data_IF_348703541332
#
_entry.id   IF_348703541332
#
_cell.length_a   1.000
_cell.length_b   1.000
_cell.length_c   1.000
_cell.angle_alpha   90.00
_cell.angle_beta   90.00
_cell.angle_gamma   90.00
#
_symmetry.space_group_name_H-M   'P 1'
#
loop_
_entity.id
_entity.type
_entity.pdbx_description
1 polymer ?
#
# COMPACT_ATOMS: atom_id res chain seq x y z
N UNK A 1 30.57 36.52 -27.87
CA UNK A 1 28.55 35.80 -28.12
C UNK A 1 27.93 34.88 -26.82
N UNK A 2 28.31 35.90 -25.30
CA UNK A 2 27.86 35.36 -24.66
C UNK A 2 26.77 36.32 -23.57
N UNK A 3 25.71 35.41 -23.06
CA UNK A 3 25.18 36.35 -21.63
C UNK A 3 23.45 37.33 -22.59
N UNK A 4 22.65 35.84 -23.25
CA UNK A 4 21.43 36.53 -23.24
C UNK A 4 19.98 35.43 -22.76
N UNK A 5 20.39 34.77 -22.89
CA UNK A 5 19.35 33.38 -22.26
C UNK A 5 19.32 33.43 -21.22
N UNK A 6 19.74 33.52 -19.96
CA UNK A 6 19.48 33.22 -18.20
C UNK A 6 18.70 34.36 -17.79
N UNK A 7 18.26 35.05 -18.13
CA UNK A 7 17.25 36.57 -17.63
C UNK A 7 15.68 36.14 -18.30
N UNK A 8 15.32 35.11 -18.86
CA UNK A 8 13.86 34.58 -19.13
C UNK A 8 13.67 33.44 -18.64
N UNK A 9 13.51 34.06 -16.99
CA UNK A 9 12.71 33.17 -15.98
C UNK A 9 12.84 34.20 -14.63
N UNK A 10 12.46 35.05 -15.17
CA UNK A 10 12.41 36.26 -13.89
C UNK A 10 11.07 37.50 -15.09
N UNK A 11 10.46 37.36 -15.76
CA UNK A 11 9.60 38.03 -16.17
C UNK A 11 8.24 37.22 -16.58
N UNK A 12 8.06 35.95 -16.74
CA UNK A 12 6.60 35.15 -17.11
C UNK A 12 5.97 35.76 -15.54
N UNK A 13 6.18 36.42 -15.16
CA UNK A 13 5.56 36.87 -14.16
C UNK A 13 4.57 38.07 -14.09
N UNK A 14 3.99 39.04 -15.13
CA UNK A 14 3.96 39.72 -15.58
C UNK A 14 3.04 40.37 -16.66
N UNK A 15 2.59 39.06 -17.43
CA UNK A 15 2.24 39.33 -18.88
C UNK A 15 1.41 38.27 -19.32
N UNK A 16 0.40 38.41 -17.95
CA UNK A 16 -1.06 37.58 -18.04
C UNK A 16 -2.36 38.40 -17.34
N UNK A 17 -2.02 39.99 -17.55
CA UNK A 17 -3.41 40.97 -17.41
C UNK A 17 -3.16 41.69 -18.20
N UNK A 18 -3.40 40.97 -19.45
CA UNK A 18 -4.15 41.54 -20.90
C UNK A 18 -5.32 40.60 -21.25
N UNK A 19 -6.61 40.34 -20.72
CA UNK A 19 -7.57 40.12 -20.99
C UNK A 19 -8.39 41.18 -21.13
N UNK A 20 -8.97 41.34 -22.33
CA UNK A 20 -9.44 42.82 -23.19
C UNK A 20 -11.02 42.68 -22.17
N UNK A 21 -10.73 43.86 -21.57
CA UNK A 21 -12.35 44.49 -21.10
C UNK A 21 -12.72 44.94 -22.44
N UNK A 22 -13.60 44.18 -23.08
CA UNK A 22 -14.23 44.85 -23.78
C UNK A 22 -15.62 45.92 -23.29
N UNK A 23 -15.25 47.26 -23.13
CA UNK A 23 -16.63 48.25 -22.76
C UNK A 23 -17.38 47.57 -23.66
N UNK A 24 -18.60 47.08 -22.80
CA UNK A 24 -19.34 47.26 -23.58
C UNK A 24 -20.56 49.08 -24.00
N UNK A 25 -20.33 49.49 -24.90
CA UNK A 25 -21.32 50.39 -25.39
C UNK A 25 -22.39 50.95 -24.92
N UNK A 26 -22.51 51.86 -23.85
CA UNK A 26 -23.52 52.36 -23.42
C UNK A 26 -24.42 52.70 -24.88
N UNK A 27 -25.27 51.37 -25.00
CA UNK A 27 -26.31 52.17 -26.06
C UNK A 27 -27.41 52.88 -25.20
N UNK A 28 -27.49 54.62 -25.60
CA UNK A 28 -28.23 55.09 -24.73
C UNK A 28 -29.63 55.15 -25.89
N UNK A 29 -30.09 54.04 -25.55
CA UNK A 29 -31.56 54.01 -26.11
C UNK A 29 -32.73 53.63 -24.97
N UNK A 30 -33.72 53.85 -25.00
CA UNK A 30 -34.67 53.59 -23.70
C UNK A 30 -34.66 51.98 -24.13
N UNK A 31 -34.55 51.19 -23.75
CA UNK A 31 -34.84 50.11 -24.52
C UNK A 31 -36.25 49.95 -23.17
N UNK A 32 -37.30 49.65 -23.80
CA UNK A 32 -38.56 49.45 -23.45
C UNK A 32 -38.83 47.85 -23.52
N UNK A 33 -38.67 47.12 -22.53
CA UNK A 33 -38.85 45.91 -22.55
C UNK A 33 -40.40 45.49 -22.37
N UNK A 34 -41.51 44.97 -22.73
CA UNK A 34 -43.12 44.64 -22.55
C UNK A 34 -42.92 43.62 -21.04
N UNK A 35 -41.67 43.63 -20.67
CA UNK A 35 -41.53 42.76 -19.16
C UNK A 35 -40.26 43.29 -18.89
N UNK A 36 -40.87 43.97 -17.61
CA UNK A 36 -39.96 44.14 -17.00
C UNK A 36 -39.96 44.05 -15.29
N UNK A 37 -38.86 43.71 -14.66
CA UNK A 37 -38.19 43.52 -13.16
C UNK A 37 -38.28 44.47 -12.54
N UNK A 38 -38.60 45.17 -11.45
CA UNK A 38 -38.40 45.93 -10.69
C UNK A 38 -37.97 46.25 -9.52
N UNK A 39 -38.17 44.88 -8.71
CA UNK A 39 -36.99 44.64 -7.76
C UNK A 39 -36.54 43.21 -7.01
N UNK A 40 -36.28 42.44 -6.85
CA UNK A 40 -35.62 41.23 -5.49
C UNK A 40 -35.81 41.24 -4.42
N UNK A 41 -36.75 40.91 -3.35
CA UNK A 41 -36.66 40.82 -2.14
C UNK A 41 -35.48 40.76 -1.41
N UNK A 42 -34.33 39.73 -2.27
CA UNK A 42 -33.15 40.13 -0.82
C UNK A 42 -32.52 40.09 -2.91
N UNK A 43 -31.40 40.99 -2.69
CA UNK A 43 -30.05 40.67 -3.98
C UNK A 43 -29.00 40.10 -3.48
N UNK A 44 -29.04 39.47 -2.24
CA UNK A 44 -28.07 38.77 -1.56
C UNK A 44 -29.03 37.41 -0.61
N UNK A 45 -28.62 35.82 -1.13
CA UNK A 45 -29.07 34.72 -0.61
C UNK A 45 -28.72 33.65 -0.84
N UNK A 46 -28.82 32.43 -0.27
CA UNK A 46 -28.73 31.22 -0.38
C UNK A 46 -29.27 29.96 -1.47
N UNK A 47 -28.43 29.10 -1.84
CA UNK A 47 -29.47 28.39 -2.61
C UNK A 47 -30.52 27.78 -2.11
N UNK A 48 -31.83 27.32 -2.09
CA UNK A 48 -32.85 27.11 -1.60
C UNK A 48 -33.63 27.92 -0.71
N UNK A 49 -33.06 29.62 -0.36
CA UNK A 49 -33.92 30.36 -0.32
C UNK A 49 -35.03 30.81 -0.90
N UNK A 50 -36.41 31.19 -0.40
CA UNK A 50 -37.18 31.37 -1.02
C UNK A 50 -37.46 33.37 -1.56
N UNK A 51 -37.27 33.14 -3.08
CA UNK A 51 -37.19 34.68 -3.21
C UNK A 51 -38.21 35.40 -4.09
N UNK A 52 -38.92 36.65 -3.99
CA UNK A 52 -40.13 36.81 -4.40
C UNK A 52 -39.29 38.15 -5.54
N UNK A 53 -39.72 38.31 -6.55
CA UNK A 53 -39.42 39.04 -8.01
C UNK A 53 -40.99 39.84 -8.15
N UNK A 54 -40.07 41.12 -7.95
CA UNK A 54 -41.05 42.45 -8.54
C UNK A 54 -41.41 42.57 -9.89
N UNK A 55 -42.59 43.57 -10.19
CA UNK A 55 -42.47 43.79 -11.74
C UNK A 55 -43.63 43.91 -12.26
N UNK A 56 -43.69 44.02 -13.52
CA UNK A 56 -44.84 43.64 -14.14
C UNK A 56 -44.87 43.01 -15.55
N UNK A 57 -45.95 42.92 -16.55
CA UNK A 57 -46.03 42.43 -17.89
C UNK A 57 -45.53 40.68 -17.44
N UNK A 58 -45.37 40.12 -16.26
CA UNK A 58 -45.36 38.99 -16.30
C UNK A 58 -46.31 37.47 -16.82
N UNK A 59 -47.22 38.07 -16.94
CA UNK A 59 -48.61 37.33 -17.19
C UNK A 59 -49.17 36.83 -16.10
N UNK A 60 -50.43 36.48 -16.18
CA UNK A 60 -51.49 35.76 -15.03
C UNK A 60 -50.89 34.41 -14.60
N UNK A 61 -50.45 33.53 -15.68
CA UNK A 61 -49.94 32.43 -15.53
C UNK A 61 -48.64 31.92 -15.96
N UNK A 62 -47.68 31.30 -15.82
CA UNK A 62 -46.22 30.85 -15.83
C UNK A 62 -46.32 30.40 -17.63
N UNK A 63 -47.01 30.02 -17.57
CA UNK A 63 -47.06 29.50 -19.57
C UNK A 63 -45.55 29.09 -19.94
N UNK A 64 -44.82 29.24 -20.65
CA UNK A 64 -44.08 29.44 -21.55
C UNK A 64 -42.95 30.07 -20.72
N UNK A 65 -43.45 31.01 -19.93
CA UNK A 65 -41.96 31.97 -19.20
C UNK A 65 -41.16 31.09 -18.04
N UNK A 66 -39.75 31.79 -18.29
CA UNK A 66 -39.16 31.12 -17.21
C UNK A 66 -37.79 32.39 -16.92
N UNK A 67 -37.45 32.11 -15.59
CA UNK A 67 -36.08 32.70 -15.03
C UNK A 67 -35.51 32.26 -15.37
N UNK A 68 -34.30 32.74 -15.65
CA UNK A 68 -32.87 32.36 -16.03
C UNK A 68 -31.94 33.38 -14.84
N UNK A 69 -31.35 32.29 -14.09
CA UNK A 69 -30.25 32.74 -13.58
C UNK A 69 -28.52 32.73 -13.76
N UNK A 70 -28.34 33.72 -14.77
CA UNK A 70 -27.08 33.91 -15.67
C UNK A 70 -26.72 32.37 -16.06
N UNK A 71 -26.78 31.27 -15.74
CA UNK A 71 -26.30 30.19 -16.75
C UNK A 71 -27.41 29.16 -16.00
N UNK A 72 -28.43 29.34 -14.90
CA UNK A 72 -29.23 28.45 -14.43
C UNK A 72 -30.75 28.27 -14.47
N UNK A 73 -31.31 28.03 -15.24
CA UNK A 73 -33.14 28.31 -15.29
C UNK A 73 -33.33 27.42 -14.22
N UNK A 74 -34.25 28.15 -13.87
CA UNK A 74 -35.25 27.76 -12.72
C UNK A 74 -36.72 26.68 -13.14
N UNK A 75 -36.54 25.67 -12.57
CA UNK A 75 -37.46 24.62 -13.21
C UNK A 75 -38.82 24.56 -12.47
N UNK A 76 -40.02 23.81 -12.89
CA UNK A 76 -40.93 24.09 -12.67
C UNK A 76 -41.19 23.74 -10.99
N UNK A 77 -40.51 23.16 -10.67
CA UNK A 77 -40.70 22.64 -9.34
C UNK A 77 -40.00 23.88 -8.25
N UNK A 78 -39.39 24.51 -9.06
CA UNK A 78 -38.96 26.20 -8.24
C UNK A 78 -39.97 27.24 -8.25
N UNK A 79 -41.35 26.67 -9.15
CA UNK A 79 -41.86 28.01 -8.61
C UNK A 79 -42.97 27.97 -7.68
N UNK A 80 -43.18 28.80 -6.56
CA UNK A 80 -44.47 28.49 -5.65
C UNK A 80 -45.74 29.45 -5.84
N UNK A 81 -45.23 30.91 -7.00
CA UNK A 81 -46.47 31.30 -6.93
C UNK A 81 -46.06 32.34 -8.52
N UNK A 82 -46.89 32.63 -8.98
CA UNK A 82 -46.71 33.51 -10.32
C UNK A 82 -47.85 34.50 -10.78
N UNK A 83 -47.92 35.29 -10.87
CA UNK A 83 -49.01 36.57 -11.45
C UNK A 83 -48.32 37.41 -11.76
N UNK A 84 -48.96 38.73 -12.96
CA UNK A 84 -48.69 39.82 -13.74
C UNK A 84 -47.80 40.61 -13.23
N UNK A 85 -47.23 40.58 -11.79
CA UNK A 85 -46.06 41.68 -10.76
C UNK A 85 -45.49 40.68 -9.94
N UNK A 86 -45.91 39.87 -9.79
CA UNK A 86 -45.44 39.25 -8.52
C UNK A 86 -44.70 36.96 -9.36
N UNK A 87 -43.26 37.01 -8.78
CA UNK A 87 -43.31 35.94 -9.02
C UNK A 87 -42.50 35.53 -7.90
N UNK A 88 -42.76 34.35 -7.28
CA UNK A 88 -42.26 33.54 -5.90
C UNK A 88 -41.51 32.49 -6.34
N UNK A 89 -39.89 32.18 -5.89
CA UNK A 89 -38.96 30.96 -6.63
C UNK A 89 -38.55 30.76 -5.89
N UNK A 90 -38.30 29.67 -5.67
CA UNK A 90 -37.32 28.92 -4.67
C UNK A 90 -35.82 28.68 -5.76
N UNK A 91 -34.50 29.57 -4.89
CA UNK A 91 -33.44 29.45 -5.87
C UNK A 91 -32.58 28.49 -6.17
N UNK A 92 -32.77 27.92 -7.55
CA UNK A 92 -32.34 26.42 -7.78
C UNK A 92 -31.15 26.04 -7.54
N UNK A 93 -30.61 24.74 -7.17
CA UNK A 93 -29.16 23.96 -7.09
C UNK A 93 -28.71 25.09 -8.31
N UNK A 94 -26.97 25.04 -8.11
CA UNK A 94 -26.24 25.08 -9.32
C UNK A 94 -26.11 27.11 -9.81
N UNK A 95 -26.86 27.52 -9.07
CA UNK A 95 -26.78 29.07 -9.24
C UNK A 95 -25.82 29.89 -8.77
N UNK A 96 -25.27 31.00 -9.71
CA UNK A 96 -23.91 31.38 -9.32
C UNK A 96 -24.28 32.52 -9.15
N UNK A 97 -23.81 33.26 -8.75
CA UNK A 97 -23.42 35.19 -8.47
C UNK A 97 -23.38 35.59 -10.29
N UNK A 98 -24.36 36.55 -10.48
CA UNK A 98 -24.81 37.25 -11.45
C UNK A 98 -26.37 37.66 -11.89
N UNK A 99 -26.54 37.92 -13.10
CA UNK A 99 -27.58 38.04 -13.16
C UNK A 99 -28.91 37.68 -13.58
N UNK A 100 -30.28 38.41 -13.22
CA UNK A 100 -31.50 37.26 -13.15
C UNK A 100 -32.23 37.87 -14.69
N UNK A 101 -32.89 36.90 -15.26
CA UNK A 101 -33.42 37.65 -16.34
C UNK A 101 -34.74 36.81 -16.39
N UNK A 102 -35.95 37.18 -17.14
CA UNK A 102 -37.15 36.61 -17.74
C UNK A 102 -37.36 36.24 -19.12
N UNK A 103 -37.31 34.77 -19.69
CA UNK A 103 -37.32 34.61 -21.23
C UNK A 103 -36.16 34.73 -22.10
N UNK A 104 -34.77 34.36 -21.28
CA UNK A 104 -33.42 34.57 -21.71
C UNK A 104 -33.08 35.85 -22.43
N UNK A 105 -33.31 36.97 -21.75
CA UNK A 105 -33.02 38.48 -22.28
C UNK A 105 -34.45 39.15 -22.23
N UNK A 106 -36.02 38.63 -22.55
CA UNK A 106 -36.83 39.35 -23.16
C UNK A 106 -37.33 40.71 -21.38
N UNK A 107 -36.67 40.34 -20.46
CA UNK A 107 -36.73 41.46 -19.53
C UNK A 107 -35.21 42.39 -19.30
N UNK A 108 -35.70 43.41 -18.55
CA UNK A 108 -34.00 43.80 -18.05
C UNK A 108 -33.59 42.72 -17.23
N UNK A 109 -31.95 43.24 -17.15
CA UNK A 109 -31.68 42.41 -16.02
C UNK A 109 -31.43 43.04 -14.67
N UNK A 110 -31.10 42.21 -13.32
CA UNK A 110 -31.22 42.64 -12.44
C UNK A 110 -30.26 41.74 -11.54
N UNK A 111 -28.93 42.43 -10.93
CA UNK A 111 -27.85 41.75 -10.05
C UNK A 111 -28.09 41.09 -8.95
N UNK A 112 -27.79 39.84 -8.45
CA UNK A 112 -27.85 39.23 -7.28
C UNK A 112 -26.45 38.29 -7.12
N UNK A 113 -26.52 38.13 -5.92
CA UNK A 113 -25.16 37.64 -5.47
C UNK A 113 -25.73 36.03 -4.31
N UNK A 114 -25.06 35.02 -4.66
CA UNK A 114 -25.24 34.16 -4.08
C UNK A 114 -24.18 33.53 -2.89
N UNK A 115 -24.40 33.64 -1.65
CA UNK A 115 -23.66 33.66 -0.19
C UNK A 115 -23.88 31.97 -0.03
N UNK A 116 -22.35 31.53 -0.51
CA UNK A 116 -21.54 30.37 -0.18
C UNK A 116 -22.25 29.98 0.98
N UNK A 117 -22.38 29.15 1.35
CA UNK A 117 -23.00 27.76 2.67
C UNK A 117 -21.88 27.95 3.86
N UNK A 118 -22.19 28.34 4.81
CA UNK A 118 -21.40 28.90 5.89
C UNK A 118 -20.37 27.76 6.06
N UNK A 119 -20.63 26.45 6.08
CA UNK A 119 -19.70 25.07 5.93
C UNK A 119 -18.82 25.63 5.24
N UNK A 120 -18.89 25.54 3.78
CA UNK A 120 -18.15 25.64 2.73
C UNK A 120 -17.07 27.27 2.90
N UNK A 121 -17.30 27.89 3.93
CA UNK A 121 -16.30 29.08 4.08
C UNK A 121 -15.72 28.89 5.28
N UNK A 122 -16.14 27.96 5.95
CA UNK A 122 -15.41 27.62 7.23
C UNK A 122 -14.24 26.08 6.93
N UNK A 123 -14.43 25.70 5.55
CA UNK A 123 -13.68 24.53 5.25
C UNK A 123 -12.57 25.29 4.25
N UNK A 124 -13.50 26.59 3.55
CA UNK A 124 -12.05 27.34 2.84
C UNK A 124 -11.27 27.89 3.94
N UNK A 125 -11.25 28.31 5.30
CA UNK A 125 -10.63 29.11 5.93
C UNK A 125 -9.88 27.64 6.55
N UNK A 126 -10.23 26.62 7.01
CA UNK A 126 -9.81 25.37 7.77
C UNK A 126 -8.25 25.26 6.67
N UNK A 127 -8.92 25.17 5.45
CA UNK A 127 -7.46 24.87 3.92
C UNK A 127 -6.57 25.65 3.98
N UNK A 128 -6.99 27.15 4.17
CA UNK A 128 -5.87 28.21 4.57
C UNK A 128 -5.17 27.97 6.13
N UNK A 129 -5.68 27.74 7.02
CA UNK A 129 -4.57 27.25 8.19
C UNK A 129 -3.85 26.16 7.77
N UNK A 130 -4.40 25.23 7.47
CA UNK A 130 -3.77 23.94 7.55
C UNK A 130 -2.23 24.44 5.96
N UNK A 131 -2.72 25.32 5.29
CA UNK A 131 -1.43 25.39 4.45
C UNK A 131 -0.35 26.08 5.21
N UNK A 132 -0.83 27.36 6.27
CA UNK A 132 -0.09 28.13 7.22
C UNK A 132 0.66 27.03 8.08
N UNK A 133 -0.28 25.92 8.75
CA UNK A 133 0.46 24.89 8.96
C UNK A 133 1.99 23.92 8.96
N UNK A 134 1.35 23.74 7.27
CA UNK A 134 2.28 22.65 6.59
C UNK A 134 4.01 24.11 5.94
N UNK A 135 3.67 25.09 5.74
CA UNK A 135 4.82 26.00 5.99
C UNK A 135 5.46 25.87 7.28
N UNK A 136 4.87 26.24 8.28
CA UNK A 136 5.68 25.97 9.67
C UNK A 136 6.51 25.04 9.92
N UNK A 137 5.36 23.58 9.48
CA UNK A 137 6.06 22.45 9.79
C UNK A 137 7.29 22.24 8.84
N UNK A 138 7.65 22.57 7.37
CA UNK A 138 8.28 22.51 6.48
C UNK A 138 9.63 23.36 7.23
N UNK A 139 9.47 24.79 7.43
CA UNK A 139 10.01 25.52 8.00
C UNK A 139 11.22 24.96 9.02
N UNK A 140 10.54 24.34 10.45
CA UNK A 140 10.68 23.90 11.20
C UNK A 140 11.95 23.10 10.89
N UNK A 141 11.55 21.50 9.73
CA UNK A 141 12.39 20.63 9.50
C UNK A 141 13.36 21.21 8.76
N UNK A 142 13.41 22.15 8.04
CA UNK A 142 14.46 22.55 7.32
C UNK A 142 15.03 23.38 8.12
N UNK A 143 14.79 24.00 9.25
CA UNK A 143 15.99 24.29 10.06
C UNK A 143 16.80 23.95 10.63
N UNK A 144 16.13 22.95 11.36
CA UNK A 144 17.01 21.49 12.21
C UNK A 144 18.01 21.03 11.55
N UNK A 145 17.54 20.93 10.29
CA UNK A 145 18.81 19.95 9.07
C UNK A 145 20.02 20.99 8.82
N UNK A 146 19.09 22.63 7.82
CA UNK A 146 20.20 23.59 7.84
C UNK A 146 21.71 23.91 8.79
N UNK A 147 20.85 24.04 10.38
CA UNK A 147 21.88 24.53 11.12
C UNK A 147 23.12 23.23 11.34
N UNK A 148 22.83 21.64 10.74
CA UNK A 148 24.31 20.69 10.73
C UNK A 148 24.42 20.53 9.22
N UNK A 149 23.72 21.21 8.37
CA UNK A 149 24.03 20.78 6.78
C UNK A 149 25.89 20.48 6.53
N UNK A 150 26.52 21.53 7.31
CA UNK A 150 28.24 21.20 7.02
C UNK A 150 28.54 19.74 7.63
N UNK A 151 28.02 18.82 8.84
CA UNK A 151 28.04 17.28 8.82
C UNK A 151 27.95 16.80 8.00
N UNK A 152 28.68 15.52 7.45
CA UNK A 152 29.23 14.59 6.24
C UNK A 152 28.07 13.57 6.65
N UNK A 153 27.40 13.13 7.93
CA UNK A 153 26.70 12.44 8.28
C UNK A 153 25.18 12.90 7.88
N UNK A 154 24.94 14.04 8.33
CA UNK A 154 24.01 14.72 7.97
C UNK A 154 23.59 14.82 6.53
N UNK A 155 24.26 15.05 5.74
CA UNK A 155 24.44 14.74 3.84
C UNK A 155 24.09 13.32 3.37
N UNK A 156 24.68 12.67 4.08
CA UNK A 156 24.87 11.01 3.50
C UNK A 156 23.63 10.31 4.26
N UNK A 157 22.74 11.20 5.26
CA UNK A 157 21.46 10.36 5.84
C UNK A 157 20.04 10.44 4.58
N UNK A 158 20.44 11.58 3.90
CA UNK A 158 19.54 12.11 2.87
C UNK A 158 19.35 11.45 1.42
N UNK A 159 18.56 10.40 1.16
CA UNK A 159 18.55 9.57 0.04
C UNK A 159 17.87 10.58 -1.15
N UNK A 160 19.08 10.37 -2.16
CA UNK A 160 19.22 11.39 -3.17
C UNK A 160 18.36 11.02 -4.22
N UNK A 161 18.29 9.11 -4.36
CA UNK A 161 17.36 8.77 -5.60
C UNK A 161 15.92 8.88 -4.20
N UNK A 162 15.45 9.03 -3.27
CA UNK A 162 14.24 8.91 -2.81
C UNK A 162 13.86 10.33 -3.27
N UNK A 163 14.70 11.21 -2.51
CA UNK A 163 14.31 12.85 -3.22
C UNK A 163 14.14 13.22 -4.00
N UNK A 164 14.89 12.72 -5.28
CA UNK A 164 14.35 13.03 -7.10
C UNK A 164 13.15 12.23 -6.66
N UNK A 165 12.57 11.17 -6.67
CA UNK A 165 11.77 10.55 -7.08
C UNK A 165 10.00 11.12 -6.36
N UNK A 166 10.01 11.21 -5.43
CA UNK A 166 9.66 12.55 -4.40
C UNK A 166 9.36 14.02 -4.94
N UNK A 167 10.37 14.49 -5.52
CA UNK A 167 10.20 15.72 -6.07
C UNK A 167 9.30 15.55 -7.37
N UNK A 168 9.81 14.85 -8.34
CA UNK A 168 9.45 14.14 -9.56
C UNK A 168 7.58 13.84 -9.47
N UNK A 169 7.04 12.96 -8.54
CA UNK A 169 6.16 13.18 -8.07
C UNK A 169 4.78 14.31 -7.52
N UNK A 170 5.51 15.51 -6.96
CA UNK A 170 5.16 16.21 -6.75
C UNK A 170 4.86 17.48 -7.91
N UNK A 171 5.93 17.50 -8.87
CA UNK A 171 5.91 18.15 -9.95
C UNK A 171 5.01 17.74 -11.03
N UNK A 172 4.53 15.90 -11.17
CA UNK A 172 3.52 15.55 -11.45
C UNK A 172 1.84 16.45 -11.43
N UNK A 173 1.58 16.20 -9.65
CA UNK A 173 0.39 16.75 -9.66
C UNK A 173 0.46 18.32 -9.61
N UNK A 174 1.12 18.75 -9.31
CA UNK A 174 1.35 20.75 -9.71
C UNK A 174 1.32 20.43 -11.19
N UNK A 175 1.61 19.52 -12.06
CA UNK A 175 1.22 19.51 -13.52
C UNK A 175 -0.17 19.50 -13.72
N UNK A 176 -0.33 18.51 -12.89
CA UNK A 176 -2.14 17.83 -12.82
C UNK A 176 -3.46 19.08 -12.64
N UNK A 177 -2.71 19.67 -11.43
CA UNK A 177 -3.30 20.88 -11.33
C UNK A 177 -3.59 21.85 -12.09
N UNK A 178 -2.81 22.45 -12.65
CA UNK A 178 -2.39 23.21 -14.19
C UNK A 178 -2.70 22.81 -15.37
N UNK A 179 -2.89 21.64 -15.45
CA UNK A 179 -3.54 21.76 -17.05
C UNK A 179 -5.14 20.72 -16.96
N UNK A 180 -5.18 19.71 -15.86
CA UNK A 180 -5.91 18.92 -15.83
C UNK A 180 -7.07 20.02 -15.12
N UNK A 181 -6.68 19.70 -13.68
CA UNK A 181 -7.95 20.64 -12.76
C UNK A 181 -7.33 21.99 -11.78
N UNK A 182 -8.13 22.86 -11.96
CA UNK A 182 -7.19 24.24 -11.26
C UNK A 182 -7.39 24.47 -10.33
N UNK A 183 -6.07 23.75 -9.49
CA UNK A 183 -6.58 23.95 -8.01
C UNK A 183 -4.95 24.84 -7.59
N UNK A 184 -5.88 26.08 -7.42
CA UNK A 184 -4.49 26.88 -6.67
C UNK A 184 -4.19 26.74 -5.40
N UNK A 185 -5.00 26.54 -4.55
CA UNK A 185 -4.54 26.04 -3.20
C UNK A 185 -3.51 24.77 -3.21
N UNK A 186 -4.35 23.56 -3.46
CA UNK A 186 -3.34 22.33 -3.90
C UNK A 186 -1.95 22.45 -4.26
N UNK A 187 -1.93 23.46 -5.50
CA UNK A 187 -0.59 23.61 -6.70
C UNK A 187 0.48 24.38 -5.09
N UNK A 188 0.03 25.24 -4.57
CA UNK A 188 0.75 26.40 -3.26
C UNK A 188 1.14 25.39 -2.69
N UNK A 189 0.23 24.11 -2.12
CA UNK A 189 0.72 23.13 -0.88
C UNK A 189 1.35 22.13 -1.40
N UNK A 190 1.54 21.97 -2.94
CA UNK A 190 2.66 20.78 -3.36
C UNK A 190 3.82 21.59 -3.18
N UNK A 191 3.60 22.86 -4.05
CA UNK A 191 4.76 23.88 -4.11
C UNK A 191 5.59 23.97 -3.07
N UNK A 192 5.58 23.93 -1.74
CA UNK A 192 5.85 24.19 -0.78
C UNK A 192 6.69 22.63 -0.36
N UNK A 193 5.73 21.59 -0.37
CA UNK A 193 6.82 20.37 -0.67
C UNK A 193 7.90 20.38 -1.58
N UNK A 194 7.63 20.91 -2.90
CA UNK A 194 8.97 20.72 -4.00
C UNK A 194 10.34 21.59 -3.72
N UNK A 195 9.88 22.88 -2.96
CA UNK A 195 10.58 23.71 -2.30
C UNK A 195 11.57 22.97 -1.03
N UNK A 196 10.79 22.37 0.19
CA UNK A 196 11.56 21.12 1.02
C UNK A 196 12.49 19.89 0.25
N UNK A 197 11.88 19.43 -0.77
CA UNK A 197 12.68 18.15 -1.37
C UNK A 197 13.56 18.85 -1.99
N UNK A 198 13.76 19.78 -2.80
CA UNK A 198 14.98 20.76 -3.28
C UNK A 198 16.34 21.06 -2.14
N UNK A 199 16.02 21.28 -1.35
CA UNK A 199 17.03 21.82 -0.02
C UNK A 199 17.35 20.74 0.64
N UNK A 200 16.73 19.68 0.61
CA UNK A 200 17.01 18.73 1.28
C UNK A 200 18.17 18.32 -0.16
N UNK A 201 17.85 17.79 -1.06
CA UNK A 201 18.57 16.89 -2.24
C UNK A 201 19.94 17.89 -2.23
N UNK A 202 19.74 19.66 -2.53
CA UNK A 202 21.29 20.48 -2.11
C UNK A 202 21.62 19.75 -0.97
N UNK A 203 21.15 19.76 0.64
CA UNK A 203 22.33 19.08 1.28
C UNK A 203 22.68 18.07 1.62
N UNK A 204 21.76 16.82 1.39
CA UNK A 204 21.87 15.30 0.81
C UNK A 204 22.95 15.40 -0.48
N UNK A 205 23.11 16.82 -1.30
CA UNK A 205 24.97 16.38 -1.69
C UNK A 205 26.02 16.30 -1.33
N UNK A 206 25.42 17.30 0.15
CA UNK A 206 26.83 17.42 0.68
C UNK A 206 28.03 18.25 0.16
N UNK A 207 27.40 19.44 -0.57
CA UNK A 207 28.10 20.52 -1.38
C UNK A 207 28.23 21.48 0.08
N UNK A 208 28.01 21.47 1.12
CA UNK A 208 27.86 22.26 2.37
C UNK A 208 28.70 21.89 3.10
N UNK A 209 29.14 20.22 3.28
CA UNK A 209 29.95 20.11 4.40
C UNK A 209 31.58 20.59 4.09
N UNK A 210 32.23 20.38 6.04
CA UNK A 210 33.76 21.18 5.58
C UNK A 210 34.13 20.25 5.06
N UNK A 211 35.26 20.84 4.41
CA UNK A 211 36.48 19.92 3.99
C UNK A 211 36.80 19.05 2.66
N UNK A 212 35.61 19.35 2.09
CA UNK A 212 35.18 19.29 0.71
C UNK A 212 36.23 20.54 -0.37
N UNK A 213 37.00 20.25 -0.93
CA UNK A 213 37.63 21.57 -1.59
C UNK A 213 37.18 21.83 -2.64
N UNK A 214 36.32 22.89 -3.41
CA UNK A 214 35.51 23.27 -4.62
C UNK A 214 35.39 22.28 -5.80
N UNK A 215 34.73 20.90 -5.30
CA UNK A 215 34.43 20.09 -6.45
C UNK A 215 33.03 20.50 -6.77
N UNK A 216 32.84 20.18 -8.60
CA UNK A 216 31.47 20.17 -9.44
C UNK A 216 30.33 19.84 -8.52
N UNK A 217 29.64 20.24 -8.24
CA UNK A 217 27.89 19.39 -7.81
C UNK A 217 27.58 18.52 -8.39
N UNK A 218 27.37 18.01 -9.93
CA UNK A 218 27.71 16.72 -10.78
C UNK A 218 28.57 15.86 -10.29
N UNK A 219 29.47 16.07 -9.44
CA UNK A 219 30.63 14.93 -9.28
C UNK A 219 30.07 15.01 -7.85
N UNK A 220 29.54 15.42 -7.03
CA UNK A 220 28.57 15.08 -5.69
C UNK A 220 27.59 14.57 -5.61
N UNK A 221 26.67 14.79 -7.06
CA UNK A 221 25.22 13.97 -6.95
C UNK A 221 26.34 12.56 -7.49
N UNK A 222 26.37 12.44 -8.57
CA UNK A 222 27.30 10.90 -8.96
C UNK A 222 27.92 10.36 -7.60
N UNK A 223 28.63 10.85 -7.05
CA UNK A 223 29.53 10.23 -5.77
C UNK A 223 28.17 9.65 -4.99
N UNK A 224 27.24 11.00 -4.49
CA UNK A 224 26.29 10.31 -3.60
C UNK A 224 25.45 9.41 -4.16
N UNK A 225 24.92 9.42 -5.02
CA UNK A 225 24.10 8.20 -6.12
C UNK A 225 24.95 7.12 -5.99
N UNK A 226 26.00 6.67 -6.28
CA UNK A 226 27.19 5.91 -6.43
C UNK A 226 27.15 4.98 -4.82
N UNK A 227 27.09 5.87 -3.63
CA UNK A 227 26.95 5.38 -2.10
C UNK A 227 26.03 4.58 -1.97
N UNK A 228 24.76 5.42 -2.23
CA UNK A 228 23.31 4.88 -2.25
C UNK A 228 23.12 3.45 -3.13
N UNK A 229 22.99 3.55 -4.65
CA UNK A 229 23.41 2.38 -5.43
C UNK A 229 23.97 0.93 -4.20
N UNK A 230 25.36 1.58 -3.62
CA UNK A 230 25.86 -0.05 -2.88
C UNK A 230 25.52 0.04 -1.79
N UNK A 231 24.37 0.76 -1.03
CA UNK A 231 23.64 0.53 0.09
C UNK A 231 23.00 -0.33 -0.34
N UNK A 232 21.70 0.09 -1.08
CA UNK A 232 20.60 -0.62 -2.02
C UNK A 232 21.21 -1.74 -2.33
N UNK A 233 22.36 -2.35 -3.26
CA UNK A 233 23.50 -3.37 -3.28
C UNK A 233 23.42 -4.00 -1.73
N UNK A 234 24.17 -3.68 -1.03
CA UNK A 234 24.22 -4.24 0.48
C UNK A 234 22.97 -4.45 1.29
N UNK A 235 21.75 -3.83 0.97
CA UNK A 235 20.70 -4.11 1.45
C UNK A 235 20.45 -5.41 1.17
N UNK A 236 20.30 -5.23 -0.74
CA UNK A 236 19.91 -6.81 -1.12
C UNK A 236 20.76 -7.52 -1.06
N UNK A 237 21.93 -7.65 -0.59
CA UNK A 237 23.02 -8.45 -0.52
C UNK A 237 22.78 -9.38 0.71
N UNK A 238 22.01 -8.41 1.52
CA UNK A 238 21.70 -8.84 3.14
C UNK A 238 20.36 -9.89 3.39
N UNK A 239 19.45 -9.56 2.07
CA UNK A 239 18.21 -10.39 1.65
C UNK A 239 18.83 -11.43 1.37
N UNK A 240 20.02 -11.71 0.68
CA UNK A 240 20.36 -12.96 -0.33
C UNK A 240 21.83 -13.69 0.54
N UNK A 241 22.60 -13.23 1.44
CA UNK A 241 23.42 -14.08 2.51
C UNK A 241 22.79 -14.67 3.22
N UNK A 242 22.44 -16.19 2.69
CA UNK A 242 22.05 -17.13 3.25
C UNK A 242 23.21 -17.77 4.00
N UNK A 243 23.13 -17.80 5.54
CA UNK A 243 24.16 -19.54 5.96
C UNK A 243 23.40 -20.20 5.12
N UNK A 244 24.34 -21.54 5.29
CA UNK A 244 23.57 -23.05 4.70
C UNK A 244 22.54 -22.93 3.75
N UNK A 245 23.09 -22.16 2.60
CA UNK A 245 22.21 -22.17 1.73
C UNK A 245 21.54 -22.96 0.96
N UNK A 246 22.71 -24.10 0.68
CA UNK A 246 22.48 -25.33 0.20
C UNK A 246 21.39 -26.18 0.64
N UNK A 247 21.51 -25.95 1.88
CA UNK A 247 20.26 -26.58 3.02
C UNK A 247 18.78 -26.12 2.50
N UNK A 248 19.00 -24.71 2.88
CA UNK A 248 17.62 -24.16 2.41
C UNK A 248 17.17 -24.38 0.71
N UNK A 249 18.26 -24.53 -0.15
CA UNK A 249 17.62 -24.96 -1.70
C UNK A 249 17.46 -26.43 -1.89
N UNK A 250 17.98 -27.51 -0.89
CA UNK A 250 17.39 -29.17 -0.63
C UNK A 250 16.13 -28.77 0.07
N UNK A 251 15.35 -28.33 0.90
CA UNK A 251 14.26 -28.06 1.87
C UNK A 251 12.97 -27.41 0.93
N UNK A 252 13.49 -26.53 0.02
CA UNK A 252 12.79 -25.89 -0.90
C UNK A 252 12.48 -26.95 -2.40
N UNK A 253 13.58 -27.16 -2.74
CA UNK A 253 13.04 -28.54 -3.66
C UNK A 253 12.38 -29.73 -3.16
N UNK A 254 12.95 -30.09 -1.91
CA UNK A 254 11.94 -31.11 -1.28
C UNK A 254 10.21 -31.21 -1.48
N UNK A 255 10.02 -29.63 -1.04
CA UNK A 255 8.55 -29.53 -1.05
C UNK A 255 8.38 -29.29 -2.27
N UNK A 256 8.47 -28.32 -3.00
CA UNK A 256 8.03 -28.25 -4.46
C UNK A 256 7.65 -30.09 -4.93
N UNK A 257 8.74 -30.78 -5.17
CA UNK A 257 8.59 -32.30 -5.62
C UNK A 257 7.79 -33.00 -4.53
N UNK A 258 6.78 -32.67 -3.78
CA UNK A 258 5.90 -33.07 -2.45
C UNK A 258 5.00 -33.93 -2.85
N UNK A 259 4.62 -33.83 -4.04
CA UNK A 259 3.48 -34.34 -4.98
C UNK A 259 4.04 -35.71 -6.02
N UNK A 260 5.24 -35.02 -6.27
CA UNK A 260 6.01 -36.29 -7.27
C UNK A 260 6.06 -35.36 -8.34
N UNK A 261 5.01 -33.88 -8.71
CA UNK A 261 5.26 -33.36 -9.83
C UNK A 261 6.09 -32.18 -9.36
N UNK A 262 7.18 -31.26 -10.61
CA UNK A 262 7.65 -30.27 -10.35
C UNK A 262 7.12 -29.19 -11.49
N UNK A 263 6.24 -28.16 -11.38
CA UNK A 263 5.90 -27.42 -12.07
C UNK A 263 6.94 -26.75 -12.94
N UNK A 264 6.59 -25.67 -14.24
CA UNK A 264 7.78 -25.05 -14.99
C UNK A 264 8.16 -23.84 -13.50
N UNK A 265 6.69 -23.53 -13.13
CA UNK A 265 6.84 -21.89 -12.55
C UNK A 265 7.59 -22.38 -11.00
N UNK A 266 7.39 -23.71 -10.23
CA UNK A 266 8.08 -23.81 -9.16
C UNK A 266 10.00 -24.01 -9.58
N UNK A 267 9.92 -24.72 -10.75
CA UNK A 267 11.34 -25.05 -11.56
C UNK A 267 12.31 -23.68 -11.37
N UNK A 268 11.51 -22.70 -12.03
CA UNK A 268 12.05 -21.40 -12.25
C UNK A 268 12.14 -20.61 -11.21
N UNK A 269 11.35 -20.72 -10.32
CA UNK A 269 11.71 -19.98 -8.91
C UNK A 269 12.82 -20.44 -8.14
N UNK A 270 13.14 -21.75 -8.11
CA UNK A 270 14.13 -22.40 -7.89
C UNK A 270 15.79 -22.47 -8.04
N UNK A 271 15.69 -21.96 -9.53
CA UNK A 271 16.78 -21.51 -10.42
C UNK A 271 16.85 -20.48 -10.09
N UNK A 272 15.89 -19.46 -9.92
CA UNK A 272 16.48 -18.09 -9.71
C UNK A 272 16.88 -18.14 -8.27
N UNK A 273 16.60 -18.61 -7.51
CA UNK A 273 17.31 -18.93 -6.21
C UNK A 273 18.59 -19.13 -5.59
N UNK A 274 18.87 -20.31 -6.79
CA UNK A 274 20.06 -21.09 -6.52
C UNK A 274 20.78 -19.89 -7.19
N UNK A 275 20.73 -19.65 -8.81
CA UNK A 275 21.49 -18.64 -9.17
C UNK A 275 22.09 -17.36 -8.42
N UNK A 276 20.77 -16.69 -7.75
CA UNK A 276 21.29 -15.89 -6.77
C UNK A 276 22.13 -15.74 -5.50
N UNK A 277 21.83 -17.23 -4.99
CA UNK A 277 23.08 -17.93 -4.22
C UNK A 277 24.25 -18.32 -4.67
N UNK A 278 24.05 -18.44 -6.31
CA UNK A 278 25.83 -19.32 -6.40
C UNK A 278 25.55 -20.56 -6.51
N UNK A 279 24.39 -21.00 -5.91
CA UNK A 279 24.40 -23.13 -5.66
C UNK A 279 24.51 -23.33 -7.00
N UNK A 280 24.94 -24.61 -7.77
CA UNK A 280 24.77 -25.71 -8.38
C UNK A 280 23.58 -26.01 -8.19
N UNK A 281 22.28 -25.51 -8.98
CA UNK A 281 21.00 -26.63 -8.84
C UNK A 281 20.84 -27.66 -10.31
N UNK A 282 20.12 -28.83 -10.41
CA UNK A 282 19.44 -29.25 -11.27
C UNK A 282 18.08 -30.00 -10.53
N UNK A 283 17.04 -30.33 -11.17
CA UNK A 283 16.16 -31.10 -10.39
C UNK A 283 16.70 -32.63 -10.56
N UNK A 284 17.97 -33.02 -11.43
CA UNK A 284 17.89 -34.52 -11.45
C UNK A 284 19.19 -34.78 -10.33
N UNK A 285 19.68 -33.54 -9.91
CA UNK A 285 20.85 -33.92 -9.04
C UNK A 285 20.16 -33.87 -7.72
N UNK A 286 19.17 -33.11 -7.29
CA UNK A 286 18.48 -33.18 -5.64
C UNK A 286 16.93 -34.27 -5.86
N UNK A 287 17.01 -34.73 -7.02
CA UNK A 287 15.90 -35.73 -7.26
C UNK A 287 17.37 -36.97 -6.74
N UNK A 288 18.27 -37.88 -6.77
CA UNK A 288 19.01 -38.73 -6.36
C UNK A 288 18.92 -39.27 -5.11
N UNK A 289 17.98 -38.86 -4.03
CA UNK A 289 17.66 -39.34 -3.07
C UNK A 289 15.65 -39.41 -2.75
N UNK A 290 15.39 -39.50 -3.65
CA UNK A 290 14.00 -39.62 -3.14
C UNK A 290 13.21 -40.59 -3.48
N UNK A 291 12.30 -41.32 -3.09
CA UNK A 291 11.51 -42.41 -2.90
C UNK A 291 10.19 -42.12 -3.63
N UNK A 292 9.46 -43.52 -4.52
CA UNK A 292 8.13 -42.89 -4.83
C UNK A 292 7.18 -43.40 -3.53
N UNK A 293 7.75 -43.75 -2.52
CA UNK A 293 6.73 -43.60 -0.95
C UNK A 293 6.57 -42.00 -0.44
N UNK A 294 5.61 -41.09 -0.60
CA UNK A 294 5.27 -40.34 -0.11
C UNK A 294 6.04 -39.93 1.30
N UNK A 295 5.11 -41.02 1.94
CA UNK A 295 5.70 -40.64 3.32
C UNK A 295 6.88 -40.52 4.00
N UNK A 296 8.04 -41.54 3.16
CA UNK A 296 9.33 -41.04 3.53
C UNK A 296 9.53 -39.88 2.96
N UNK A 297 8.82 -39.51 2.01
CA UNK A 297 9.46 -37.76 1.23
C UNK A 297 8.65 -36.71 2.33
N UNK A 298 7.44 -36.85 3.09
CA UNK A 298 7.37 -36.24 3.93
C UNK A 298 8.05 -36.39 5.51
N UNK A 299 8.73 -37.47 5.85
CA UNK A 299 9.46 -37.37 6.81
C UNK A 299 10.79 -37.08 7.11
N UNK A 300 11.61 -36.96 5.68
CA UNK A 300 12.80 -36.56 4.56
C UNK A 300 12.59 -34.95 4.76
N UNK A 301 11.48 -34.38 4.02
CA UNK A 301 11.72 -33.34 4.68
C UNK A 301 11.50 -32.13 6.09
N UNK A 302 10.59 -32.69 7.02
CA UNK A 302 10.76 -32.50 7.73
C UNK A 302 11.87 -32.81 8.77
N UNK A 303 12.27 -33.65 8.33
CA UNK A 303 13.74 -33.63 9.18
C UNK A 303 15.32 -32.80 8.72
N UNK A 304 14.69 -32.10 7.18
CA UNK A 304 15.78 -31.64 6.49
C UNK A 304 15.66 -29.91 6.97
N UNK A 305 14.42 -29.42 7.85
CA UNK A 305 14.20 -28.49 8.57
C UNK A 305 14.68 -28.43 9.57
N UNK A 306 14.46 -29.83 10.56
CA UNK A 306 15.15 -29.92 11.83
C UNK A 306 16.67 -29.75 11.80
N UNK A 307 16.71 -30.82 10.53
CA UNK A 307 18.97 -30.38 10.64
C UNK A 307 19.29 -28.86 10.58
N UNK A 308 18.76 -27.73 9.41
CA UNK A 308 18.84 -26.58 9.37
C UNK A 308 18.70 -25.71 10.30
N UNK A 309 17.36 -25.83 11.19
CA UNK A 309 17.22 -25.19 12.69
C UNK A 309 18.72 -25.84 13.85
N UNK A 310 18.66 -27.07 13.50
CA UNK A 310 20.10 -27.50 14.38
C UNK A 310 21.29 -26.20 14.07
N UNK A 311 21.49 -26.24 12.93
CA UNK A 311 22.71 -25.51 12.93
C UNK A 311 22.80 -23.87 13.51
N UNK A 312 21.68 -23.35 14.15
CA UNK A 312 21.29 -22.72 14.76
C UNK A 312 21.33 -21.29 13.88
N UNK A 313 20.47 -21.24 12.69
CA UNK A 313 20.07 -20.11 11.60
C UNK A 313 19.94 -18.97 12.24
N UNK A 314 20.53 -17.81 12.21
CA UNK A 314 19.77 -16.47 12.47
C UNK A 314 18.39 -15.80 12.45
N UNK A 315 17.82 -15.62 13.51
CA UNK A 315 15.68 -15.98 13.25
C UNK A 315 15.40 -15.06 12.30
N UNK A 316 16.38 -14.18 11.83
CA UNK A 316 15.53 -13.37 10.52
C UNK A 316 15.51 -14.58 8.85
N UNK A 317 17.00 -15.21 9.40
CA UNK A 317 17.26 -16.86 8.20
C UNK A 317 15.69 -17.37 8.35
N UNK A 318 15.89 -17.73 9.30
CA UNK A 318 14.72 -18.98 9.62
C UNK A 318 13.06 -18.41 9.60
N UNK A 319 12.80 -17.26 9.90
CA UNK A 319 11.81 -15.99 9.37
C UNK A 319 11.28 -16.19 7.63
N UNK A 320 12.61 -15.99 7.26
CA UNK A 320 12.71 -15.68 5.77
C UNK A 320 12.44 -16.93 4.98
N UNK A 321 12.58 -18.24 5.60
CA UNK A 321 12.63 -19.87 5.07
C UNK A 321 10.91 -20.28 5.15
N UNK A 322 10.47 -19.51 6.24
CA UNK A 322 8.59 -19.08 5.66
C UNK A 322 7.78 -18.36 4.67
N UNK A 323 8.32 -17.65 4.41
CA UNK A 323 8.09 -15.86 3.47
C UNK A 323 8.47 -17.11 1.97
N UNK A 324 9.76 -18.03 1.93
CA UNK A 324 10.38 -18.57 1.00
C UNK A 324 9.36 -20.00 0.25
N UNK A 325 8.60 -20.76 1.44
CA UNK A 325 8.00 -22.15 1.48
C UNK A 325 6.21 -21.48 1.12
N UNK A 326 5.96 -20.43 2.04
CA UNK A 326 4.62 -19.92 1.23
C UNK A 326 5.13 -19.07 -0.38
N UNK A 327 5.36 -18.64 -0.68
CA UNK A 327 6.19 -18.11 -2.15
C UNK A 327 6.01 -19.47 -3.00
N UNK A 328 6.69 -20.06 -2.28
CA UNK A 328 6.87 -21.85 -3.68
C UNK A 328 5.20 -22.17 -3.46
N UNK A 329 4.80 -22.85 -2.87
CA UNK A 329 3.73 -22.76 -2.56
C UNK A 329 2.22 -22.28 -3.51
N UNK A 330 2.28 -20.92 -3.54
CA UNK A 330 1.74 -19.93 -4.23
C UNK A 330 2.60 -19.63 -5.69
N UNK A 331 3.32 -20.05 -5.95
CA UNK A 331 4.03 -20.11 -7.13
C UNK A 331 3.16 -20.52 -8.02
N UNK A 332 2.35 -21.40 -8.00
CA UNK A 332 1.18 -22.39 -9.03
C UNK A 332 -0.21 -21.58 -8.53
N UNK A 333 -1.18 -21.54 -8.82
CA UNK A 333 -2.17 -20.26 -8.85
C UNK A 333 -3.34 -21.48 -8.28
N UNK A 334 -3.11 -23.03 -7.93
CA UNK A 334 -3.06 -24.04 -7.29
C UNK A 334 -2.61 -24.90 -6.14
N UNK A 335 -3.07 -24.41 -4.81
CA UNK A 335 -2.26 -25.39 -3.77
C UNK A 335 -2.89 -26.74 -3.56
N UNK A 336 -1.88 -27.59 -3.52
CA UNK A 336 -2.54 -29.09 -3.35
C UNK A 336 -2.74 -29.15 -1.70
N UNK A 337 -3.49 -30.70 -1.35
CA UNK A 337 -3.39 -30.81 -0.19
C UNK A 337 -2.32 -31.03 0.48
N UNK A 338 -1.20 -31.94 -0.29
CA UNK A 338 -0.11 -32.65 0.06
C UNK A 338 0.70 -30.95 0.79
N UNK A 339 0.65 -30.14 0.03
CA UNK A 339 1.46 -29.17 0.29
C UNK A 339 1.24 -28.54 1.63
N UNK A 340 -0.35 -27.88 1.24
CA UNK A 340 -1.07 -27.54 2.68
C UNK A 340 -0.46 -28.49 3.79
N UNK A 341 -0.86 -29.64 3.54
CA UNK A 341 -0.44 -30.36 5.00
C UNK A 341 0.82 -30.56 5.39
N UNK A 342 1.77 -30.62 4.58
CA UNK A 342 3.14 -30.03 5.01
C UNK A 342 3.51 -29.17 5.46
N UNK A 343 3.00 -27.94 4.95
CA UNK A 343 3.04 -26.50 5.20
C UNK A 343 3.13 -26.33 6.65
N UNK A 344 1.79 -26.93 7.33
CA UNK A 344 1.20 -26.67 8.58
C UNK A 344 2.28 -27.34 9.59
N UNK A 345 2.64 -28.44 8.97
CA UNK A 345 3.86 -29.02 10.14
C UNK A 345 4.99 -28.19 9.77
N UNK A 346 5.72 -28.07 8.56
CA UNK A 346 7.08 -27.03 8.63
C UNK A 346 6.97 -25.73 9.46
N UNK A 347 5.90 -24.62 9.08
CA UNK A 347 6.01 -23.95 9.76
C UNK A 347 5.61 -23.94 11.23
N UNK A 348 5.06 -24.62 12.14
CA UNK A 348 5.02 -24.91 13.66
C UNK A 348 6.36 -25.06 13.90
N UNK A 349 7.20 -25.90 13.62
CA UNK A 349 8.83 -26.27 13.50
C UNK A 349 9.27 -24.94 13.61
N UNK A 350 9.27 -23.96 12.92
CA UNK A 350 9.83 -22.89 12.64
C UNK A 350 9.81 -21.77 13.39
N UNK A 351 8.30 -21.73 13.55
CA UNK A 351 7.42 -20.98 14.65
C UNK A 351 7.90 -21.02 16.32
N UNK A 352 8.57 -22.51 16.38
CA UNK A 352 8.35 -22.79 17.53
C UNK A 352 10.10 -22.53 17.98
N UNK A 353 11.27 -22.48 16.75
CA UNK A 353 12.27 -22.18 17.19
C UNK A 353 12.37 -20.69 16.71
N UNK A 354 11.86 -19.71 16.28
CA UNK A 354 11.24 -18.22 16.27
C UNK A 354 10.89 -17.43 17.73
N UNK A 355 9.97 -18.70 18.58
CA UNK A 355 9.37 -18.20 19.36
C UNK A 355 9.29 -19.42 21.07
N UNK A 356 10.36 -19.57 21.05
CA UNK A 356 10.71 -20.40 22.43
C UNK A 356 10.01 -20.12 23.91
N UNK A 357 9.09 -19.26 23.45
CA UNK A 357 8.59 -18.82 24.64
C UNK A 357 6.82 -19.24 25.00
N UNK A 358 6.77 -19.65 23.72
CA UNK A 358 5.13 -20.14 23.60
C UNK A 358 5.06 -21.51 23.54
N UNK A 359 4.56 -22.27 24.39
CA UNK A 359 4.35 -23.84 24.03
C UNK A 359 3.21 -23.88 22.95
N UNK A 360 3.83 -24.32 21.16
CA UNK A 360 2.40 -24.67 20.43
C UNK A 360 2.51 -25.92 20.89
N UNK A 361 0.59 -26.52 20.86
CA UNK A 361 -0.07 -27.46 21.29
C UNK A 361 1.03 -28.53 19.86
N UNK A 362 1.46 -29.57 20.92
CA UNK A 362 2.18 -30.72 20.46
C UNK A 362 1.53 -32.00 20.02
N UNK A 363 1.24 -32.06 18.79
CA UNK A 363 0.05 -33.40 18.68
C UNK A 363 1.14 -34.89 19.11
N UNK A 364 1.24 -35.80 19.88
CA UNK A 364 2.22 -36.99 20.33
C UNK A 364 1.35 -38.08 19.47
N UNK A 365 2.31 -38.97 18.52
CA UNK A 365 1.71 -40.38 17.81
C UNK A 365 2.65 -41.39 18.52
N UNK A 366 1.26 -42.45 18.81
CA UNK A 366 1.37 -43.67 20.38
C UNK A 366 1.32 -44.55 18.95
N UNK A 367 2.06 -45.52 18.77
CA UNK A 367 2.07 -46.50 17.87
C UNK A 367 2.18 -47.66 18.59
N UNK A 368 0.83 -49.12 18.56
CA UNK A 368 0.70 -49.75 19.15
C UNK A 368 0.82 -51.10 18.32
N UNK A 369 1.99 -52.48 18.35
CA UNK A 369 2.21 -53.32 17.37
C UNK A 369 1.56 -54.09 18.03
N UNK A 370 0.92 -55.02 17.14
CA UNK A 370 -0.03 -56.05 16.90
C UNK A 370 0.38 -57.17 16.59
N UNK A 371 1.75 -57.21 15.96
CA UNK A 371 2.59 -58.71 15.65
C UNK A 371 4.12 -58.12 16.16
N UNK A 372 5.06 -59.50 16.24
CA UNK A 372 6.57 -59.23 16.56
C UNK A 372 7.12 -58.24 15.33
N UNK A 373 6.88 -58.61 13.82
CA UNK A 373 7.28 -57.85 12.69
C UNK A 373 7.29 -56.58 12.79
N UNK A 374 5.84 -55.81 13.48
CA UNK A 374 5.73 -54.70 13.70
C UNK A 374 6.80 -53.75 14.22
N UNK A 375 7.54 -54.39 15.24
CA UNK A 375 8.39 -53.90 16.26
C UNK A 375 10.12 -53.68 15.21
N UNK A 376 10.01 -54.44 14.11
CA UNK A 376 11.13 -53.87 13.52
C UNK A 376 11.00 -52.87 12.53
N UNK A 377 10.01 -52.85 12.02
CA UNK A 377 9.61 -51.57 11.22
C UNK A 377 9.40 -50.29 11.73
N UNK A 378 8.94 -50.51 13.48
CA UNK A 378 8.96 -49.48 13.85
C UNK A 378 10.17 -48.88 14.72
N UNK A 379 11.25 -49.78 14.55
CA UNK A 379 12.51 -49.60 15.05
C UNK A 379 13.42 -49.09 13.79
N UNK A 380 12.83 -49.40 12.67
CA UNK A 380 13.81 -49.09 11.48
C UNK A 380 13.46 -47.81 10.94
N UNK A 381 11.75 -47.44 10.85
CA UNK A 381 11.17 -46.34 10.83
C UNK A 381 11.69 -45.31 11.60
N UNK A 382 12.01 -45.59 12.82
CA UNK A 382 11.91 -44.34 14.15
C UNK A 382 12.72 -44.84 15.28
N UNK A 383 13.94 -44.45 14.58
CA UNK A 383 15.44 -45.13 15.58
C UNK A 383 15.27 -44.41 16.76
N UNK A 384 14.42 -43.25 16.93
CA UNK A 384 14.70 -42.24 18.23
C UNK A 384 12.84 -42.61 18.76
N UNK A 385 12.44 -43.93 18.65
CA UNK A 385 11.16 -44.18 19.28
C UNK A 385 11.42 -44.61 20.85
N UNK A 386 10.77 -43.95 21.42
CA UNK A 386 10.58 -44.11 22.90
C UNK A 386 9.84 -45.37 23.10
N UNK A 387 10.14 -46.90 23.68
CA UNK A 387 9.36 -47.67 24.02
C UNK A 387 8.63 -47.38 25.34
N UNK A 388 6.90 -47.89 25.03
CA UNK A 388 6.49 -47.33 26.67
C UNK A 388 6.10 -49.19 26.75
N UNK A 389 5.90 -49.44 28.51
CA UNK A 389 5.33 -50.40 28.84
C UNK A 389 3.91 -50.20 29.23
N UNK A 390 2.66 -50.47 28.98
CA UNK A 390 1.52 -50.21 29.65
C UNK A 390 0.70 -51.26 29.73
N UNK A 391 -0.57 -51.18 29.98
CA UNK A 391 -1.63 -52.21 30.36
C UNK A 391 -1.88 -53.11 29.87
N UNK A 392 -1.40 -52.41 28.38
CA UNK A 392 -2.44 -53.82 27.36
C UNK A 392 -0.55 -53.61 26.34
N UNK A 393 0.11 -54.07 27.29
CA UNK A 393 1.45 -54.58 26.12
C UNK A 393 2.31 -53.39 26.15
N UNK A 394 3.40 -53.64 24.67
CA UNK A 394 3.93 -51.90 24.54
C UNK A 394 2.93 -51.48 23.50
N UNK A 395 3.29 -50.00 23.97
CA UNK A 395 3.29 -48.83 22.93
C UNK A 395 4.86 -48.28 22.31
N UNK A 396 5.04 -47.75 21.64
CA UNK A 396 5.72 -46.61 20.93
C UNK A 396 5.64 -45.09 20.81
N UNK A 397 6.51 -44.12 21.75
CA UNK A 397 5.93 -42.90 21.33
C UNK A 397 6.90 -42.44 20.41
N UNK A 398 6.21 -42.32 19.19
CA UNK A 398 7.36 -42.01 18.18
C UNK A 398 7.85 -41.09 17.41
N UNK A 399 7.19 -39.71 17.98
CA UNK A 399 7.65 -38.17 17.94
C UNK A 399 6.20 -37.29 18.24
N UNK A 400 6.96 -36.22 18.63
CA UNK A 400 5.31 -34.68 18.34
C UNK A 400 5.38 -34.44 17.34
N UNK A 401 4.35 -33.51 17.02
CA UNK A 401 4.82 -32.93 15.58
C UNK A 401 3.56 -31.73 16.07
N UNK A 402 3.31 -30.42 15.33
CA UNK A 402 3.07 -29.35 15.06
C UNK A 402 1.71 -29.55 14.01
N UNK A 403 1.37 -30.26 13.61
CA UNK A 403 0.43 -30.44 12.65
C UNK A 403 -0.36 -31.85 13.33
N UNK A 404 -1.89 -31.85 13.66
CA UNK A 404 -2.53 -32.62 13.77
C UNK A 404 -2.67 -32.95 12.58
N UNK A 405 -3.06 -32.56 11.42
CA UNK A 405 -2.83 -33.57 9.99
C UNK A 405 -1.82 -34.14 9.48
N UNK A 406 -0.65 -33.73 10.29
CA UNK A 406 0.71 -34.52 9.64
C UNK A 406 0.55 -35.73 10.88
N UNK A 407 0.46 -35.52 12.08
CA UNK A 407 0.26 -36.60 13.21
C UNK A 407 -1.27 -37.79 12.48
N UNK A 408 -1.80 -37.32 12.33
CA UNK A 408 -2.76 -38.35 11.58
C UNK A 408 -2.50 -38.74 10.35
N UNK A 409 -2.10 -38.60 9.30
CA UNK A 409 -1.43 -38.89 8.28
C UNK A 409 -0.23 -40.06 8.79
N UNK A 410 0.43 -39.50 9.50
CA UNK A 410 1.91 -41.02 10.18
C UNK A 410 0.89 -42.48 10.92
N UNK A 411 -0.23 -41.61 11.70
CA UNK A 411 -1.13 -42.69 12.22
C UNK A 411 -1.50 -43.67 10.79
N UNK A 412 -1.81 -42.85 10.00
CA UNK A 412 -3.03 -43.20 8.71
C UNK A 412 -2.30 -44.46 8.18
N UNK A 413 -0.69 -43.95 7.64
CA UNK A 413 -0.10 -45.01 6.82
C UNK A 413 0.33 -46.22 7.49
N UNK A 414 0.40 -46.17 9.02
CA UNK A 414 0.69 -47.78 10.20
C UNK A 414 -0.35 -47.98 10.27
N UNK A 415 -1.64 -47.37 9.71
CA UNK A 415 -2.65 -48.35 10.51
C UNK A 415 -3.26 -49.39 8.63
N UNK A 416 -2.43 -49.11 7.61
CA UNK A 416 -2.68 -49.84 6.11
C UNK A 416 -1.88 -50.99 6.35
N UNK A 417 -0.92 -51.21 7.22
CA UNK A 417 0.13 -52.05 7.92
C UNK A 417 -0.75 -52.89 9.21
N UNK A 418 -1.88 -52.46 9.68
CA UNK A 418 -2.63 -53.30 11.05
C UNK A 418 -1.98 -52.92 12.11
N UNK A 419 -1.07 -51.98 12.65
CA UNK A 419 -0.89 -51.10 13.35
C UNK A 419 -2.19 -50.72 13.83
N UNK A 420 -1.79 -50.37 15.44
CA UNK A 420 -3.15 -49.44 16.25
C UNK A 420 -2.43 -48.11 16.84
N UNK A 421 -2.88 -47.20 15.96
CA UNK A 421 -2.19 -45.92 16.52
C UNK A 421 -2.88 -44.30 17.06
N UNK A 422 -2.41 -43.81 17.87
CA UNK A 422 -3.26 -42.84 18.36
C UNK A 422 -2.35 -41.38 17.98
N UNK A 423 -2.85 -40.48 17.88
CA UNK A 423 -2.77 -38.99 17.85
C UNK A 423 -3.43 -38.43 19.78
N UNK A 424 -2.47 -37.86 20.20
CA UNK A 424 -2.98 -37.75 22.01
C UNK A 424 -2.38 -36.03 21.50
N UNK A 425 -2.96 -35.57 22.45
CA UNK A 425 -2.37 -33.91 23.01
C UNK A 425 -2.59 -33.79 24.45
N UNK A 426 -1.54 -33.38 24.77
CA UNK A 426 -1.61 -33.64 26.10
C UNK A 426 -2.21 -32.18 26.84
N UNK A 427 -3.37 -32.38 27.82
CA UNK A 427 -3.98 -31.37 28.70
C UNK A 427 -2.37 -30.31 29.08
N UNK A 428 -2.33 -29.28 28.92
CA UNK A 428 -1.91 -28.67 29.36
C UNK A 428 -1.17 -28.45 30.74
N UNK A 429 -1.64 -28.68 31.95
CA UNK A 429 -1.64 -29.53 33.05
C UNK A 429 -1.26 -30.62 33.81
N UNK A 430 -0.44 -31.46 32.56
CA UNK A 430 -0.53 -32.90 32.70
C UNK A 430 0.70 -33.37 33.08
N UNK A 431 1.87 -32.20 32.76
CA UNK A 431 2.89 -32.65 32.84
C UNK A 431 3.98 -32.63 34.17
N UNK A 432 3.79 -32.19 35.04
CA UNK A 432 3.78 -31.87 36.39
C UNK A 432 3.34 -33.64 37.36
N UNK A 433 2.79 -34.32 36.91
CA UNK A 433 2.57 -35.84 37.18
C UNK A 433 2.91 -37.43 36.80
N UNK A 434 3.70 -37.76 36.98
CA UNK A 434 3.86 -39.14 36.82
C UNK A 434 4.78 -39.67 35.83
N UNK A 435 5.51 -39.81 35.98
CA UNK A 435 6.76 -40.95 35.58
C UNK A 435 7.75 -40.86 36.95
N UNK A 436 7.72 -41.24 38.49
CA UNK A 436 8.43 -41.79 38.93
C UNK A 436 8.25 -43.73 39.43
#
# INVERSE_FOLDING_TARGET
MKNKFVIINLVIMLLFFWGCKQEKESANGRETYPIKIDSISKKEFKIGDTIVIYGYGFGSERGNNYLLFETTSAEEENYLNWSDTLITVIVPEGVSSGNVHLNSKLSNSLEFKVKRHFFIEVIDFLIKISLAITIIYIYLRINKIWKRKHELDVAESQSLAGLTIYILNCVLWVSYYIFVEPDTKSMLDTSVYIFEGIIFFIIGTGIFVRGQTKTNLWFLIKRALKIESKEADYLLKRLFKFQNAEEIIMILHQLAMIDNELSPKEQALLESFAKEWRIDYSPEKYNKGRTEDKEINYIKLRNSVIKYLDLDPPKEQAAQLIDMIEVLIKADEKVTSEEELIHAELKGIIDNYLNQEKQNPLYHVIIVPQKPEHELIIKDTFPDAIRLTISGGVAYSVGSYYSHKYAEMICQERRKIKMFTIVYTPEPDSLETNFN
#
